data_IF_717204536984
#
_entry.id   IF_717204536984
#
_cell.length_a   1.000
_cell.length_b   1.000
_cell.length_c   1.000
_cell.angle_alpha   90.00
_cell.angle_beta   90.00
_cell.angle_gamma   90.00
#
_symmetry.space_group_name_H-M   'P 1'
#
loop_
_entity.id
_entity.type
_entity.pdbx_description
1 polymer ?
#
# COMPACT_ATOMS: atom_id res chain seq x y z
N UNK A 1 -14.17 7.64 6.58
CA UNK A 1 -14.41 5.87 7.26
C UNK A 1 -15.55 5.26 6.39
N UNK A 2 -15.09 4.69 5.58
CA UNK A 2 -15.69 4.48 4.25
C UNK A 2 -15.56 3.15 3.54
N UNK A 3 -16.93 2.50 3.74
CA UNK A 3 -16.72 0.86 3.49
C UNK A 3 -15.36 0.19 3.17
N UNK A 4 -15.86 -0.80 4.08
CA UNK A 4 -14.77 -2.49 4.45
C UNK A 4 -15.29 -2.65 3.39
N UNK A 5 -14.52 -3.80 2.63
CA UNK A 5 -14.28 -4.12 1.15
C UNK A 5 -15.62 -4.44 0.63
N UNK A 6 -16.12 -3.55 -0.52
CA UNK A 6 -17.43 -4.05 -0.72
C UNK A 6 -17.92 -4.89 -1.57
N UNK A 7 -18.39 -6.35 -0.80
CA UNK A 7 -18.76 -7.60 -1.14
C UNK A 7 -20.33 -7.78 -2.31
N UNK A 8 -20.28 -8.49 -3.07
CA UNK A 8 -21.87 -8.44 -3.80
C UNK A 8 -23.03 -8.94 -3.25
N UNK A 9 -22.86 -8.92 -2.18
CA UNK A 9 -24.33 -9.36 -0.74
C UNK A 9 -24.08 -8.04 0.11
N UNK A 10 -23.79 -7.09 -0.09
CA UNK A 10 -24.18 -5.58 0.57
C UNK A 10 -23.52 -5.38 1.71
N UNK A 11 -23.54 -6.39 2.59
CA UNK A 11 -22.58 -6.69 4.24
C UNK A 11 -20.89 -6.62 3.42
N UNK A 12 -20.35 -5.41 4.45
CA UNK A 12 -18.84 -5.87 3.84
C UNK A 12 -18.08 -6.99 4.39
N UNK A 13 -17.01 -7.70 4.03
CA UNK A 13 -16.61 -8.89 4.36
C UNK A 13 -15.71 -8.33 5.08
N UNK A 14 -14.99 -8.70 6.37
CA UNK A 14 -13.73 -8.92 6.96
C UNK A 14 -12.80 -9.37 6.23
N UNK A 15 -11.63 -9.24 4.92
CA UNK A 15 -10.57 -9.94 5.20
C UNK A 15 -9.77 -9.98 5.53
N UNK A 16 -9.50 -11.48 5.63
CA UNK A 16 -7.88 -11.55 6.61
C UNK A 16 -6.82 -12.12 6.22
N UNK A 17 -5.60 -11.41 6.67
CA UNK A 17 -4.36 -11.77 6.07
C UNK A 17 -3.60 -12.58 7.02
N UNK A 18 -2.60 -13.42 7.29
CA UNK A 18 -2.21 -14.18 7.76
C UNK A 18 -0.49 -13.59 7.62
N UNK A 19 0.25 -13.64 9.00
CA UNK A 19 1.11 -12.53 9.06
C UNK A 19 2.36 -12.77 8.32
N UNK A 20 3.28 -14.00 8.03
CA UNK A 20 4.43 -14.52 7.81
C UNK A 20 4.22 -14.71 6.06
N UNK A 21 2.97 -14.95 5.55
CA UNK A 21 2.66 -15.15 4.37
C UNK A 21 2.43 -13.76 4.08
N UNK A 22 1.81 -12.77 4.19
CA UNK A 22 1.29 -11.75 3.63
C UNK A 22 2.72 -10.48 3.67
N UNK A 23 2.95 -10.64 4.76
CA UNK A 23 4.54 -9.61 4.56
C UNK A 23 5.51 -10.47 3.76
N UNK A 24 5.70 -11.99 3.69
CA UNK A 24 6.11 -12.20 2.48
C UNK A 24 6.18 -11.69 1.05
N UNK A 25 4.66 -11.88 0.43
CA UNK A 25 4.40 -11.36 -0.30
C UNK A 25 4.42 -10.23 -0.52
N UNK A 26 4.04 -8.91 0.46
CA UNK A 26 3.80 -7.60 0.07
C UNK A 26 5.48 -7.41 -0.06
N UNK A 27 6.35 -8.21 0.71
CA UNK A 27 8.13 -7.53 0.48
C UNK A 27 8.65 -7.99 -0.92
N UNK A 28 8.01 -9.30 -1.28
CA UNK A 28 8.69 -9.24 -2.51
C UNK A 28 8.63 -8.73 -3.82
N UNK A 29 6.74 -8.40 -3.89
CA UNK A 29 6.14 -8.20 -4.93
C UNK A 29 6.90 -6.52 -4.55
N UNK A 30 6.71 -6.01 -3.62
CA UNK A 30 7.46 -4.64 -3.91
C UNK A 30 8.81 -4.72 -4.05
N UNK A 31 9.87 -5.26 -4.23
CA UNK A 31 11.04 -5.79 -4.51
C UNK A 31 11.29 -5.88 -6.38
N UNK A 32 10.00 -6.85 -6.15
CA UNK A 32 10.63 -6.95 -8.02
C UNK A 32 9.56 -6.55 -8.53
N UNK A 33 8.74 -6.36 -8.39
CA UNK A 33 7.38 -5.15 -9.41
C UNK A 33 7.57 -4.05 -9.60
N UNK A 34 8.31 -3.07 -8.17
CA UNK A 34 8.70 -1.88 -8.27
C UNK A 34 9.65 -1.73 -8.24
N UNK A 35 10.47 -2.42 -9.08
CA UNK A 35 12.01 -2.89 -8.88
C UNK A 35 12.85 -1.58 -7.74
N UNK A 36 12.44 -1.44 -6.54
CA UNK A 36 12.64 -0.67 -5.65
C UNK A 36 14.57 -1.51 -5.13
N UNK A 37 15.11 -0.02 -5.12
CA UNK A 37 16.24 -0.38 -4.47
C UNK A 37 16.73 0.80 -3.40
N UNK A 38 17.51 0.55 -2.39
CA UNK A 38 17.90 1.18 -1.12
C UNK A 38 18.07 2.48 -1.22
N UNK A 39 18.47 3.63 -1.72
CA UNK A 39 18.31 4.90 -2.64
C UNK A 39 17.12 5.33 -2.84
N UNK A 40 15.95 4.74 -3.30
CA UNK A 40 14.90 5.13 -3.87
C UNK A 40 13.96 5.20 -2.74
N UNK A 41 13.25 6.35 -2.82
CA UNK A 41 12.34 7.29 -1.78
C UNK A 41 11.09 6.52 -3.00
N UNK A 42 10.19 5.90 -1.83
CA UNK A 42 8.91 5.54 -2.48
C UNK A 42 7.82 6.19 -2.25
N UNK A 43 7.04 6.32 -2.86
CA UNK A 43 5.55 6.92 -2.85
C UNK A 43 4.52 6.45 -3.58
N UNK A 44 3.53 6.24 -2.80
CA UNK A 44 2.43 5.37 -3.00
C UNK A 44 1.09 6.86 -2.59
N UNK A 45 -0.48 6.86 -3.39
CA UNK A 45 -0.77 7.85 -2.86
C UNK A 45 -2.19 7.30 -2.22
N UNK A 46 -1.92 5.58 -2.30
CA UNK A 46 -3.13 5.29 -2.14
C UNK A 46 -3.43 5.54 -0.08
N UNK A 47 -4.47 5.74 0.04
CA UNK A 47 -4.81 5.74 1.75
C UNK A 47 -4.82 4.50 2.03
N UNK A 48 -4.70 4.79 3.61
CA UNK A 48 -4.13 3.25 4.37
C UNK A 48 -5.31 2.71 4.63
N UNK A 49 -6.95 3.22 4.47
CA UNK A 49 -7.48 2.61 4.82
C UNK A 49 -8.06 1.12 3.53
N UNK A 50 -7.00 1.64 2.76
CA UNK A 50 -7.20 0.52 1.44
C UNK A 50 -6.36 -0.66 1.57
N UNK A 51 -6.37 -1.71 0.83
CA UNK A 51 -5.60 -2.66 0.78
C UNK A 51 -3.75 -2.10 -0.06
N UNK A 52 -4.24 -1.42 -0.91
CA UNK A 52 -3.00 -0.63 -1.27
C UNK A 52 -1.88 -0.01 -0.39
N UNK A 53 -3.11 1.26 0.39
CA UNK A 53 -2.43 1.51 1.56
C UNK A 53 -1.38 0.16 2.47
N UNK A 54 -1.97 -0.03 3.07
CA UNK A 54 -1.68 -1.66 4.46
C UNK A 54 -0.33 -2.18 3.08
N UNK A 55 -0.67 -2.22 2.25
CA UNK A 55 0.51 -3.51 1.42
C UNK A 55 1.59 -2.73 0.80
N UNK A 56 1.54 -1.38 0.21
CA UNK A 56 2.27 -0.18 0.00
C UNK A 56 2.85 0.63 0.27
N UNK A 57 2.11 1.25 1.33
CA UNK A 57 2.63 2.60 1.89
C UNK A 57 3.09 1.85 3.22
N UNK A 58 2.58 1.37 3.91
CA UNK A 58 2.95 0.90 5.17
C UNK A 58 4.10 -0.53 5.08
N UNK A 59 3.76 -1.59 5.18
CA UNK A 59 4.39 -3.03 5.06
C UNK A 59 5.44 -3.24 4.26
N UNK A 60 5.19 -3.03 3.09
CA UNK A 60 6.20 -3.61 2.17
C UNK A 60 7.15 -2.56 1.93
N UNK A 61 7.20 -0.91 1.89
CA UNK A 61 8.35 -0.23 2.11
C UNK A 61 9.26 -0.59 3.70
N UNK A 62 8.60 -0.78 4.36
CA UNK A 62 8.77 -0.59 5.92
C UNK A 62 9.57 -2.09 6.02
N UNK A 63 9.06 -3.23 5.83
CA UNK A 63 9.89 -4.73 5.89
C UNK A 63 11.15 -4.52 4.67
N UNK A 64 11.01 -3.39 3.36
CA UNK A 64 12.48 -3.48 2.90
C UNK A 64 13.30 -2.03 3.11
N UNK A 65 12.60 -2.11 4.64
CA UNK A 65 14.18 -1.12 4.74
C UNK A 65 14.12 0.59 4.07
N UNK A 66 12.54 0.65 3.24
CA UNK A 66 12.39 1.52 2.42
C UNK A 66 12.25 3.01 2.85
N UNK A 67 12.33 4.16 2.47
CA UNK A 67 11.61 4.93 2.90
C UNK A 67 10.78 5.39 1.86
N UNK A 68 9.41 5.56 2.50
CA UNK A 68 8.12 6.13 2.03
C UNK A 68 7.84 7.63 2.27
N UNK A 69 6.80 7.60 1.44
CA UNK A 69 6.16 9.39 1.88
C UNK A 69 4.70 9.08 2.00
N UNK A 70 4.18 9.32 3.61
CA UNK A 70 2.35 8.91 3.60
C UNK A 70 1.90 10.54 3.27
N UNK A 71 0.84 10.95 2.53
CA UNK A 71 0.17 12.18 2.30
C UNK A 71 -1.19 11.89 3.02
N UNK A 72 -1.52 12.86 3.98
CA UNK A 72 -2.58 12.70 4.88
C UNK A 72 -4.05 13.41 4.05
N UNK A 73 -3.58 14.18 3.10
CA UNK A 73 -4.61 15.29 1.90
C UNK A 73 -5.06 14.89 0.58
N UNK A 74 -5.82 15.59 -0.11
CA UNK A 74 -5.84 15.18 -1.62
C UNK A 74 -4.67 16.24 -2.04
N UNK A 75 -4.27 15.20 -3.17
CA UNK A 75 -3.11 15.47 -4.50
C UNK A 75 -4.30 16.80 -5.19
N UNK A 76 -3.61 17.60 -5.27
CA UNK A 76 -4.45 18.75 -6.42
C UNK A 76 -4.07 18.72 -7.35
N UNK A 77 -2.42 18.88 -7.90
CA UNK A 77 -2.21 19.62 -8.97
C UNK A 77 -1.78 18.27 -9.80
N UNK A 78 -1.96 18.57 -11.13
CA UNK A 78 -2.18 17.63 -12.36
C UNK A 78 -0.30 16.84 -12.92
N UNK A 79 0.66 17.56 -11.72
CA UNK A 79 1.83 17.23 -12.12
C UNK A 79 2.85 16.08 -11.36
N UNK A 80 1.81 15.32 -10.36
CA UNK A 80 3.09 14.16 -9.92
C UNK A 80 2.75 13.22 -10.72
N UNK A 81 3.85 12.54 -10.99
CA UNK A 81 4.06 10.88 -11.24
C UNK A 81 3.82 10.26 -10.02
N UNK A 82 2.36 9.68 -10.15
CA UNK A 82 1.65 8.82 -9.53
C UNK A 82 2.33 7.00 -9.85
N UNK A 83 2.15 6.37 -9.16
CA UNK A 83 2.03 4.86 -9.20
C UNK A 83 0.49 4.52 -8.32
#
# INVERSE_FOLDING_TARGET
MSDKQSGSTGKPKGVMHTTAGYLLYATATFRYVFDYNEKDVYWCTADIGWITGHTYVVYAPLANAATSVLVSGIIRNRHAIVI
#
